data_IF_258749832834
#
_entry.id   IF_258749832834
#
_cell.length_a   1.000
_cell.length_b   1.000
_cell.length_c   1.000
_cell.angle_alpha   90.00
_cell.angle_beta   90.00
_cell.angle_gamma   90.00
#
_symmetry.space_group_name_H-M   'P 1'
#
loop_
_entity.id
_entity.type
_entity.pdbx_description
1 polymer ?
#
# COMPACT_ATOMS: atom_id res chain seq x y z
N UNK A 1 -2.39 -11.65 14.32
CA UNK A 1 -2.24 -11.03 12.95
C UNK A 1 -3.12 -9.62 13.00
N UNK A 2 -2.94 -8.74 12.10
CA UNK A 2 -2.68 -7.00 11.95
C UNK A 2 -3.01 -6.87 10.76
N UNK A 3 -4.24 -5.72 11.28
CA UNK A 3 -4.80 -4.83 10.26
C UNK A 3 -3.87 -3.62 9.85
N UNK A 4 -4.34 -3.98 8.55
CA UNK A 4 -3.50 -2.57 7.31
C UNK A 4 -4.12 -2.12 6.57
N UNK A 5 -4.08 -1.23 5.74
CA UNK A 5 -5.18 -0.18 4.88
C UNK A 5 -3.73 0.15 3.69
N UNK A 6 -4.17 -0.31 2.84
CA UNK A 6 -3.60 0.19 1.14
C UNK A 6 -4.51 1.19 0.71
N UNK A 7 -4.23 2.11 0.57
CA UNK A 7 -4.43 3.66 0.11
C UNK A 7 -4.22 3.75 -1.78
N UNK A 8 -4.57 3.14 -2.29
CA UNK A 8 -4.54 3.81 -4.19
C UNK A 8 -4.34 5.24 -4.50
N UNK A 9 -3.35 5.36 -5.03
CA UNK A 9 -3.21 6.87 -5.13
C UNK A 9 -3.01 6.52 -7.17
N UNK A 10 -3.38 7.88 -7.49
CA UNK A 10 -3.04 8.24 -9.12
C UNK A 10 -2.20 8.57 -8.97
N UNK A 11 -1.35 7.80 -10.22
CA UNK A 11 0.11 8.42 -10.90
C UNK A 11 -0.11 9.60 -11.23
N UNK A 12 -1.23 9.89 -12.13
CA UNK A 12 -1.02 11.28 -13.00
C UNK A 12 -1.27 12.69 -12.06
N UNK A 13 -2.28 12.15 -11.18
CA UNK A 13 -2.14 13.39 -10.19
C UNK A 13 -2.25 13.35 -8.25
N UNK A 14 -1.60 12.14 -7.96
CA UNK A 14 -1.51 12.02 -6.33
C UNK A 14 -2.50 11.77 -5.79
N UNK A 15 -3.61 12.36 -6.55
CA UNK A 15 -5.31 11.92 -5.46
C UNK A 15 -5.19 10.40 -5.06
N UNK A 16 -6.41 10.54 -4.38
CA UNK A 16 -6.63 9.46 -3.56
C UNK A 16 -7.87 8.53 -4.23
N UNK A 17 -7.97 7.13 -5.24
CA UNK A 17 -8.57 6.12 -5.00
C UNK A 17 -9.53 5.36 -4.66
N UNK A 18 -9.21 4.57 -3.77
CA UNK A 18 -9.48 3.59 -3.11
C UNK A 18 -8.73 3.33 -1.69
N UNK A 19 -9.34 2.65 -0.72
CA UNK A 19 -8.60 1.97 0.21
C UNK A 19 -9.11 0.47 0.46
N UNK A 20 -7.82 -0.49 0.21
CA UNK A 20 -8.27 -1.76 0.65
C UNK A 20 -7.67 -2.02 1.89
N UNK A 21 -8.54 -2.61 2.82
CA UNK A 21 -8.56 -3.79 4.33
C UNK A 21 -7.59 -4.56 3.87
N UNK A 22 -6.29 -4.56 4.46
CA UNK A 22 -5.29 -5.93 4.06
C UNK A 22 -4.92 -6.80 5.88
N UNK A 23 -5.35 -7.80 5.74
CA UNK A 23 -4.90 -8.76 7.11
C UNK A 23 -3.49 -9.13 6.83
N UNK A 24 -2.61 -9.12 7.52
CA UNK A 24 -1.41 -9.54 7.32
C UNK A 24 -0.75 -10.10 8.82
N UNK A 25 0.18 -10.89 8.94
CA UNK A 25 1.09 -11.65 9.95
C UNK A 25 1.77 -10.74 10.57
N UNK A 26 2.49 -10.25 10.01
CA UNK A 26 4.03 -8.44 10.05
C UNK A 26 4.17 -7.60 9.15
N UNK A 27 4.86 -6.64 9.30
CA UNK A 27 5.28 -5.77 8.52
C UNK A 27 5.92 -6.02 7.24
N UNK A 28 6.24 -7.18 7.39
CA UNK A 28 6.89 -7.56 5.90
C UNK A 28 5.72 -8.66 5.27
N UNK A 29 5.09 -9.28 6.10
CA UNK A 29 4.08 -9.95 5.01
C UNK A 29 2.91 -8.61 4.13
N UNK A 30 3.22 -7.33 5.24
CA UNK A 30 1.85 -6.35 4.81
C UNK A 30 2.79 -5.81 3.40
N UNK A 31 4.24 -5.38 3.56
CA UNK A 31 5.08 -4.68 2.76
C UNK A 31 5.13 -5.45 1.14
N UNK A 32 5.06 -6.73 1.29
CA UNK A 32 5.21 -8.03 0.16
C UNK A 32 3.90 -8.19 -0.36
N UNK A 33 2.88 -7.79 0.36
CA UNK A 33 1.37 -7.74 -0.28
C UNK A 33 1.24 -7.03 -0.95
N UNK A 34 0.99 -5.25 -0.44
CA UNK A 34 1.33 -4.41 -1.62
C UNK A 34 2.08 -3.62 -2.57
N UNK A 35 3.45 -4.20 -2.56
CA UNK A 35 4.09 -4.08 -3.32
C UNK A 35 3.65 -5.37 -4.66
N UNK A 36 2.87 -6.15 -4.43
CA UNK A 36 1.97 -6.88 -5.68
C UNK A 36 0.59 -5.91 -5.99
N UNK A 37 -0.02 -5.12 -4.85
CA UNK A 37 -0.63 -4.29 -5.68
C UNK A 37 0.17 -3.02 -6.17
N UNK A 38 0.58 -2.72 -6.04
CA UNK A 38 1.70 -1.73 -6.39
C UNK A 38 1.94 -1.45 -8.37
N UNK A 39 1.58 -2.55 -8.84
CA UNK A 39 1.60 -3.25 -10.16
C UNK A 39 0.66 -1.59 -11.23
N UNK A 40 -0.22 -1.34 -10.86
CA UNK A 40 -1.31 -0.14 -11.71
C UNK A 40 -1.27 1.02 -10.79
N UNK A 41 -0.67 1.39 -9.82
CA UNK A 41 -1.08 2.43 -8.45
C UNK A 41 0.11 2.66 -7.59
N UNK A 42 0.33 3.87 -7.64
CA UNK A 42 1.35 3.92 -6.25
C UNK A 42 0.31 3.53 -4.84
N UNK A 43 1.02 3.12 -4.06
CA UNK A 43 0.59 2.55 -2.61
C UNK A 43 0.79 3.10 -1.43
N UNK A 44 -0.28 3.72 -0.94
CA UNK A 44 0.17 4.17 0.78
C UNK A 44 -0.10 2.84 1.63
N UNK A 45 0.75 2.30 2.35
CA UNK A 45 0.69 1.33 3.38
C UNK A 45 0.48 1.77 4.82
N UNK A 46 -0.22 1.34 5.40
CA UNK A 46 -0.51 2.12 6.95
C UNK A 46 -1.07 1.27 7.60
N UNK A 47 -1.01 0.84 9.09
CA UNK A 47 -1.28 0.45 10.11
C UNK A 47 -1.86 1.09 11.42
N UNK A 48 -3.22 0.76 11.03
CA UNK A 48 -3.78 2.02 12.07
C UNK A 48 -3.85 3.49 11.68
N UNK A 49 -3.24 4.33 13.14
CA UNK A 49 -2.49 5.65 12.35
C UNK A 49 -1.03 5.63 12.32
N UNK A 50 -0.49 4.64 12.01
CA UNK A 50 0.97 4.44 11.48
C UNK A 50 1.31 4.14 10.22
N UNK A 51 1.89 5.40 9.38
CA UNK A 51 2.72 5.28 8.20
C UNK A 51 3.12 4.52 8.37
N UNK A 52 3.12 3.46 7.05
CA UNK A 52 4.67 2.58 7.33
C UNK A 52 5.52 2.93 5.67
N UNK A 53 5.15 2.91 4.62
CA UNK A 53 5.74 3.32 3.37
C UNK A 53 4.60 3.53 2.26
N UNK A 54 5.41 4.49 1.32
CA UNK A 54 4.95 4.63 0.25
C UNK A 54 5.54 3.76 -1.32
N UNK A 55 5.08 2.86 -1.48
CA UNK A 55 5.48 2.30 -2.86
C UNK A 55 5.10 2.58 -4.51
N UNK A 56 5.79 3.07 -5.20
CA UNK A 56 5.99 3.53 -6.48
C UNK A 56 5.82 2.31 -7.59
N UNK A 57 4.62 2.44 -8.04
CA UNK A 57 4.50 1.17 -9.47
C UNK A 57 5.91 1.40 -10.24
N UNK A 58 6.49 2.13 -10.59
CA UNK A 58 8.14 2.34 -10.80
C UNK A 58 8.89 1.97 -10.58
N UNK A 59 8.82 2.08 -9.42
CA UNK A 59 10.28 1.21 -7.96
C UNK A 59 10.39 -0.04 -8.44
N UNK A 60 9.76 -0.97 -8.70
CA UNK A 60 9.47 -2.43 -8.82
C UNK A 60 10.26 -3.38 -9.99
N UNK A 61 11.29 -2.18 -10.73
CA UNK A 61 12.01 -2.57 -11.62
C UNK A 61 13.34 -3.48 -11.05
#
# INVERSE_FOLDING_TARGET
MHEYRLYLISREDGSFIDGIDLVARDDGAALAAAQQQAITHDIELWQGTRWMAQIRSGDLS
#
